data_IF_511711313259
#
_entry.id   IF_511711313259
#
_cell.length_a   1.000
_cell.length_b   1.000
_cell.length_c   1.000
_cell.angle_alpha   90.00
_cell.angle_beta   90.00
_cell.angle_gamma   90.00
#
_symmetry.space_group_name_H-M   'P 1'
#
loop_
_entity.id
_entity.type
_entity.pdbx_description
1 polymer ?
#
# COMPACT_ATOMS: atom_id res chain seq x y z
N UNK A 1 9.62 70.70 -22.12
CA UNK A 1 8.26 71.20 -21.04
C UNK A 1 7.06 70.31 -20.73
N UNK A 2 7.28 69.54 -20.11
CA UNK A 2 5.99 68.69 -19.65
C UNK A 2 5.10 68.96 -19.26
N UNK A 3 3.78 69.19 -19.02
CA UNK A 3 2.25 69.90 -18.02
C UNK A 3 2.60 68.94 -16.85
N UNK A 4 2.68 69.21 -15.51
CA UNK A 4 2.80 68.52 -14.72
C UNK A 4 0.77 68.96 -14.01
N UNK A 5 0.11 68.10 -14.27
CA UNK A 5 -0.46 67.17 -12.57
C UNK A 5 -1.21 65.92 -13.41
N UNK A 6 -0.41 64.88 -13.55
CA UNK A 6 -0.84 63.52 -13.70
C UNK A 6 0.09 62.44 -12.54
N UNK A 7 1.39 62.75 -11.96
CA UNK A 7 1.32 61.98 -10.59
C UNK A 7 0.88 61.98 -9.63
N UNK A 8 0.06 62.22 -8.78
CA UNK A 8 -0.61 62.56 -8.01
C UNK A 8 -1.45 61.10 -7.31
N UNK A 9 -1.55 60.71 -8.42
CA UNK A 9 -3.02 59.95 -8.04
C UNK A 9 -2.60 57.98 -7.24
N UNK A 10 -1.27 57.47 -7.15
CA UNK A 10 -1.08 56.55 -6.76
C UNK A 10 -0.39 56.04 -5.55
N UNK A 11 -0.32 57.52 -4.87
CA UNK A 11 0.30 57.23 -3.40
C UNK A 11 -0.67 56.62 -2.10
N UNK A 12 -1.88 55.89 -2.05
CA UNK A 12 -2.92 55.16 -1.76
C UNK A 12 -3.25 53.97 -1.44
N UNK A 13 -2.03 53.12 -1.91
CA UNK A 13 -2.45 51.68 -1.45
C UNK A 13 -1.70 50.96 -0.77
N UNK A 14 -2.32 50.83 0.75
CA UNK A 14 -2.19 50.23 1.77
C UNK A 14 -0.71 49.39 2.18
N UNK A 15 0.37 49.27 2.25
CA UNK A 15 0.84 48.31 2.49
C UNK A 15 0.65 47.32 3.02
N UNK A 16 -0.08 46.24 2.42
CA UNK A 16 -0.19 44.89 2.87
C UNK A 16 1.70 44.22 3.52
N UNK A 17 2.02 44.69 4.42
CA UNK A 17 2.61 44.08 5.28
C UNK A 17 2.61 42.76 6.30
N UNK A 18 2.55 41.62 5.11
CA UNK A 18 2.81 40.19 5.44
C UNK A 18 2.86 39.52 6.96
N UNK A 19 2.08 39.67 8.00
CA UNK A 19 2.84 40.02 9.16
C UNK A 19 3.17 38.31 9.58
N UNK A 20 4.08 37.88 8.81
CA UNK A 20 5.37 37.09 9.10
C UNK A 20 4.98 36.62 10.59
N UNK A 21 5.15 37.24 11.59
CA UNK A 21 4.96 37.32 12.79
C UNK A 21 4.01 36.56 13.35
N UNK A 22 2.71 36.64 12.77
CA UNK A 22 1.80 36.11 13.01
C UNK A 22 1.00 34.77 12.74
N UNK A 23 1.51 33.74 11.53
CA UNK A 23 1.94 33.01 10.91
C UNK A 23 2.82 32.18 11.53
N UNK A 24 3.94 32.91 12.99
CA UNK A 24 4.62 32.36 13.32
C UNK A 24 4.12 31.83 14.58
N UNK A 25 3.29 32.54 15.63
CA UNK A 25 2.43 32.73 16.24
C UNK A 25 1.21 31.73 16.20
N UNK A 26 0.73 31.36 15.21
CA UNK A 26 -0.64 30.47 15.33
C UNK A 26 0.31 28.83 14.91
N UNK A 27 1.54 28.61 14.47
CA UNK A 27 2.00 27.78 15.45
C UNK A 27 2.09 27.17 16.76
N UNK A 28 2.67 27.77 17.14
CA UNK A 28 2.98 27.50 18.71
C UNK A 28 1.78 27.36 19.92
N UNK A 29 0.88 27.02 19.39
CA UNK A 29 -0.18 27.13 20.58
C UNK A 29 -1.47 25.88 19.60
N UNK A 30 -0.96 24.97 18.87
CA UNK A 30 -1.31 23.51 19.02
C UNK A 30 -0.81 23.11 20.66
N UNK A 31 -2.06 23.10 21.59
CA UNK A 31 -1.37 22.04 23.10
C UNK A 31 -0.80 20.86 22.60
N UNK A 32 0.28 20.90 22.78
CA UNK A 32 1.11 19.58 23.09
C UNK A 32 -0.26 18.30 23.94
N UNK A 33 -0.80 17.70 23.27
CA UNK A 33 -1.20 16.53 23.81
C UNK A 33 -0.73 15.74 24.39
N UNK A 34 -0.42 15.69 25.88
CA UNK A 34 0.35 14.73 26.53
C UNK A 34 0.33 13.53 25.59
N UNK A 35 1.34 13.24 24.60
CA UNK A 35 1.44 11.93 23.98
C UNK A 35 1.97 10.81 25.24
N UNK A 36 0.47 10.24 25.63
CA UNK A 36 0.89 8.91 25.88
C UNK A 36 1.71 8.44 24.72
N UNK A 37 2.18 7.12 25.16
CA UNK A 37 3.17 6.59 23.98
C UNK A 37 2.78 5.62 22.92
N UNK A 38 1.24 5.64 22.59
CA UNK A 38 0.80 5.05 22.14
C UNK A 38 -0.14 5.87 20.59
N UNK A 39 -0.27 5.82 19.51
CA UNK A 39 -1.07 6.03 18.74
C UNK A 39 -2.46 6.44 19.04
N UNK A 40 -3.25 7.81 19.22
CA UNK A 40 -4.86 8.33 19.55
C UNK A 40 -5.61 7.36 18.61
N UNK A 41 -6.75 7.25 19.42
CA UNK A 41 -7.83 6.09 18.95
C UNK A 41 -8.05 6.70 17.32
N UNK A 42 -8.52 8.23 17.58
CA UNK A 42 -9.12 8.69 15.92
C UNK A 42 -7.56 8.55 15.15
N UNK A 43 -6.72 8.63 15.06
CA UNK A 43 -5.28 7.99 14.54
C UNK A 43 -5.26 6.76 14.16
N UNK A 44 -5.31 5.68 15.16
CA UNK A 44 -5.45 4.22 14.90
C UNK A 44 -6.49 3.45 14.06
N UNK A 45 -7.50 4.48 14.19
CA UNK A 45 -9.44 4.37 13.93
C UNK A 45 -8.85 4.64 12.08
N UNK A 46 -8.64 5.42 11.82
CA UNK A 46 -8.59 6.16 10.26
C UNK A 46 -7.52 5.32 9.69
N UNK A 47 -6.03 5.04 10.21
CA UNK A 47 -5.35 4.08 10.00
C UNK A 47 -5.83 3.13 9.78
N UNK A 48 -7.03 2.57 10.61
CA UNK A 48 -7.07 0.95 10.59
C UNK A 48 -7.71 1.00 9.35
N UNK A 49 -8.91 2.17 8.66
CA UNK A 49 -9.88 1.94 7.66
C UNK A 49 -9.03 2.22 6.46
N UNK A 50 -7.70 3.22 6.40
CA UNK A 50 -6.82 2.98 5.59
C UNK A 50 -6.27 1.83 5.41
N UNK A 51 -5.71 1.06 6.06
CA UNK A 51 -5.19 -0.43 6.21
C UNK A 51 -6.00 -1.68 5.02
N UNK A 52 -7.31 -1.64 6.05
CA UNK A 52 -8.37 -2.15 5.52
C UNK A 52 -8.65 -1.78 3.69
N UNK A 53 -8.81 -1.12 3.80
CA UNK A 53 -9.00 -0.73 2.13
C UNK A 53 -7.96 -0.57 0.97
N UNK A 54 -6.74 -0.34 1.89
CA UNK A 54 -5.80 -0.74 0.61
C UNK A 54 -5.19 -2.47 0.63
N UNK A 55 -5.37 -2.95 1.83
CA UNK A 55 -5.41 -4.67 1.66
C UNK A 55 -6.53 -5.35 1.22
N UNK A 56 -7.92 -5.21 1.19
CA UNK A 56 -8.78 -5.47 0.35
C UNK A 56 -9.10 -5.05 -0.73
N UNK A 57 -8.77 -4.01 -1.14
CA UNK A 57 -8.48 -3.73 -3.19
C UNK A 57 -7.74 -4.70 -3.66
N UNK A 58 -8.17 -5.05 -5.16
CA UNK A 58 -7.56 -5.76 -6.07
C UNK A 58 -6.22 -5.63 -6.05
N UNK A 59 -5.38 -6.40 -6.35
CA UNK A 59 -3.94 -5.80 -6.38
C UNK A 59 -2.88 -7.33 -7.27
N UNK A 60 -1.87 -7.79 -7.49
CA UNK A 60 -1.24 -8.77 -7.76
C UNK A 60 -1.22 -9.73 -6.60
N UNK A 61 -0.66 -9.34 -5.21
CA UNK A 61 -0.52 -10.47 -4.37
C UNK A 61 -2.04 -11.40 -4.43
N UNK A 62 -3.30 -10.26 -4.03
CA UNK A 62 -4.46 -10.72 -3.75
C UNK A 62 -5.35 -11.12 -5.17
N UNK A 63 -4.91 -11.31 -6.61
CA UNK A 63 -4.79 -11.71 -7.56
C UNK A 63 -4.40 -13.18 -7.29
N UNK A 64 -2.84 -13.24 -7.35
CA UNK A 64 -2.37 -14.75 -7.06
C UNK A 64 -2.95 -15.45 -5.97
N UNK A 65 -3.06 -15.09 -4.85
CA UNK A 65 -3.59 -15.95 -3.84
C UNK A 65 -4.81 -16.26 -4.28
N UNK A 66 -5.73 -15.22 -5.02
CA UNK A 66 -7.29 -16.41 -5.39
C UNK A 66 -7.05 -17.49 -6.50
N UNK A 67 -5.70 -16.98 -7.51
CA UNK A 67 -5.43 -18.10 -8.54
C UNK A 67 -4.92 -19.73 -8.29
N UNK A 68 -3.96 -19.36 -6.51
CA UNK A 68 -3.79 -20.10 -6.05
C UNK A 68 -4.60 -20.77 -5.46
N UNK A 69 -5.62 -20.41 -4.80
CA UNK A 69 -6.97 -20.59 -3.79
C UNK A 69 -7.78 -21.65 -5.01
N UNK A 70 -7.90 -21.12 -6.22
CA UNK A 70 -8.97 -21.31 -7.22
C UNK A 70 -7.95 -22.88 -7.51
N UNK A 71 -6.97 -22.93 -7.79
CA UNK A 71 -6.11 -23.99 -8.45
C UNK A 71 -5.74 -25.28 -7.93
N UNK A 72 -5.41 -24.96 -6.33
CA UNK A 72 -4.93 -25.72 -5.22
C UNK A 72 -5.57 -25.95 -4.04
N UNK A 73 -6.80 -24.87 -3.74
CA UNK A 73 -7.45 -24.95 -2.33
C UNK A 73 -6.64 -24.35 -1.60
N UNK A 74 -7.21 -24.32 -0.09
CA UNK A 74 -6.65 -23.40 0.96
C UNK A 74 -5.52 -23.70 1.71
N UNK A 75 -5.36 -25.59 1.69
CA UNK A 75 -4.02 -26.08 2.14
C UNK A 75 -2.95 -26.03 1.80
N UNK A 76 -3.37 -26.11 0.48
CA UNK A 76 -1.44 -26.02 -0.47
C UNK A 76 -1.45 -24.78 -0.90
N UNK A 77 -2.19 -23.69 -0.79
CA UNK A 77 -2.25 -22.34 -0.68
C UNK A 77 -1.27 -21.56 0.54
N UNK A 78 -1.07 -22.28 1.89
CA UNK A 78 -0.96 -21.88 3.13
C UNK A 78 0.59 -20.84 3.06
N UNK A 79 1.58 -22.12 2.40
CA UNK A 79 3.10 -21.58 2.24
C UNK A 79 3.26 -20.17 1.44
N UNK A 80 2.37 -19.88 0.46
CA UNK A 80 2.12 -18.45 -0.48
C UNK A 80 1.44 -17.69 0.43
N UNK A 81 0.37 -17.45 1.63
CA UNK A 81 -0.26 -16.80 2.34
C UNK A 81 1.06 -16.62 3.53
N UNK A 82 1.94 -17.49 4.13
CA UNK A 82 2.24 -16.69 4.92
C UNK A 82 3.90 -16.27 4.17
N UNK A 83 4.04 -17.10 3.24
CA UNK A 83 5.22 -15.97 2.30
C UNK A 83 4.48 -14.40 2.31
N UNK A 84 4.07 -13.96 1.15
CA UNK A 84 3.57 -12.86 1.63
C UNK A 84 2.93 -12.00 2.83
N UNK A 85 2.75 -13.06 4.15
CA UNK A 85 2.65 -11.85 5.19
C UNK A 85 4.31 -11.63 5.73
N UNK A 86 4.68 -12.78 5.46
CA UNK A 86 5.92 -12.63 6.19
C UNK A 86 7.23 -11.46 5.71
N UNK A 87 6.96 -11.55 4.14
CA UNK A 87 7.57 -10.83 3.44
C UNK A 87 6.86 -9.24 3.54
N UNK A 88 6.07 -9.08 3.36
CA UNK A 88 5.29 -8.01 4.18
C UNK A 88 5.93 -7.65 5.33
N UNK A 89 5.73 -8.23 6.32
CA UNK A 89 5.91 -7.60 8.06
C UNK A 89 7.55 -7.43 7.78
N UNK A 90 8.58 -7.71 7.25
CA UNK A 90 9.81 -7.80 6.80
C UNK A 90 9.78 -5.88 6.22
N UNK A 91 8.95 -6.12 5.44
CA UNK A 91 9.33 -4.55 4.76
C UNK A 91 8.46 -3.24 5.44
N UNK A 92 7.49 -3.63 6.59
CA UNK A 92 6.72 -3.12 7.42
C UNK A 92 7.74 -2.48 8.37
N UNK A 93 8.94 -3.39 9.01
CA UNK A 93 9.94 -3.42 9.98
C UNK A 93 11.16 -2.40 9.28
N UNK A 94 11.28 -2.92 8.11
CA UNK A 94 12.28 -2.14 7.47
C UNK A 94 12.16 -0.97 6.99
N UNK A 95 11.23 -0.36 6.74
CA UNK A 95 9.90 0.89 6.49
C UNK A 95 10.15 1.80 8.08
N UNK A 96 10.29 1.16 9.05
CA UNK A 96 10.30 1.87 10.72
C UNK A 96 11.43 1.69 10.75
N UNK A 97 12.98 1.74 10.65
CA UNK A 97 14.20 1.92 10.35
C UNK A 97 14.76 2.67 9.84
N UNK A 98 13.70 3.21 8.86
CA UNK A 98 14.05 4.69 7.71
C UNK A 98 13.92 3.99 6.22
N UNK A 99 13.49 2.81 5.98
CA UNK A 99 13.91 2.70 4.13
C UNK A 99 12.95 3.49 3.37
N UNK A 100 12.20 4.30 4.06
CA UNK A 100 11.01 5.12 4.08
C UNK A 100 11.97 6.48 3.40
N UNK A 101 12.92 6.52 4.07
CA UNK A 101 13.07 8.08 3.92
C UNK A 101 14.39 7.65 2.91
N UNK A 102 14.65 6.32 2.33
CA UNK A 102 15.86 6.19 1.41
C UNK A 102 14.77 6.10 0.10
N UNK A 103 13.45 5.78 0.15
CA UNK A 103 12.71 5.93 -1.19
C UNK A 103 12.46 7.59 -1.16
N UNK A 104 11.64 8.53 -0.05
CA UNK A 104 12.29 9.79 -0.28
C UNK A 104 13.47 10.18 -0.60
N UNK A 105 14.42 10.18 -0.54
CA UNK A 105 16.13 10.77 -0.83
C UNK A 105 16.31 10.19 -2.22
N UNK A 106 15.97 9.01 -2.72
CA UNK A 106 15.96 8.48 -4.09
C UNK A 106 15.22 7.83 -4.62
N UNK A 107 14.05 8.78 -5.69
CA UNK A 107 12.73 8.21 -6.16
C UNK A 107 13.16 7.61 -7.06
N UNK A 108 14.22 7.91 -7.98
CA UNK A 108 14.18 7.14 -8.55
C UNK A 108 14.69 5.10 -8.81
N UNK A 109 14.65 4.83 -7.32
CA UNK A 109 14.53 3.68 -6.83
C UNK A 109 13.63 3.36 -6.64
N UNK A 110 12.35 4.17 -6.25
CA UNK A 110 10.86 3.60 -6.30
C UNK A 110 10.40 3.02 -7.84
N UNK A 111 10.34 4.55 -8.86
CA UNK A 111 10.45 4.47 -10.13
C UNK A 111 10.87 3.24 -10.80
N UNK A 112 12.13 2.27 -10.63
CA UNK A 112 12.55 1.51 -11.27
C UNK A 112 11.84 0.49 -10.46
N UNK A 113 11.19 0.35 -9.40
CA UNK A 113 10.59 -0.80 -8.70
C UNK A 113 9.68 -1.02 -9.34
N UNK A 114 8.62 -0.09 -9.26
CA UNK A 114 7.54 0.24 -10.46
C UNK A 114 7.58 -0.31 -11.45
N UNK A 115 8.31 0.14 -12.50
CA UNK A 115 8.93 -0.20 -13.70
C UNK A 115 9.09 -1.99 -13.58
N UNK A 116 10.04 -2.36 -12.96
CA UNK A 116 9.89 -4.11 -12.67
C UNK A 116 8.99 -4.95 -12.08
N UNK A 117 7.72 -4.36 -11.52
CA UNK A 117 6.98 -4.97 -10.67
C UNK A 117 5.68 -4.97 -12.18
N UNK A 118 5.36 -3.75 -12.67
CA UNK A 118 4.81 -3.79 -14.02
C UNK A 118 5.13 -4.97 -14.95
N UNK A 119 6.20 -4.97 -15.52
CA UNK A 119 6.87 -5.96 -16.19
C UNK A 119 6.44 -7.58 -15.73
N UNK A 120 6.37 -7.44 -14.42
CA UNK A 120 6.34 -8.56 -13.99
C UNK A 120 4.69 -8.98 -14.29
N UNK A 121 3.93 -7.99 -13.66
CA UNK A 121 2.53 -7.97 -14.12
C UNK A 121 1.90 -8.36 -15.33
N UNK A 122 3.01 -7.92 -16.37
CA UNK A 122 2.34 -7.94 -17.74
C UNK A 122 3.41 -9.05 -18.28
N UNK A 123 3.84 -10.31 -17.82
CA UNK A 123 4.78 -11.12 -17.73
C UNK A 123 3.31 -12.55 -17.15
N UNK A 124 3.07 -12.27 -16.03
CA UNK A 124 2.14 -13.10 -15.01
C UNK A 124 0.60 -12.90 -15.85
N UNK A 125 0.28 -11.90 -16.56
CA UNK A 125 -0.83 -11.44 -17.29
C UNK A 125 -0.75 -12.47 -18.50
N UNK A 126 0.40 -12.35 -19.18
CA UNK A 126 0.94 -12.41 -20.78
C UNK A 126 1.03 -14.28 -20.71
N UNK A 127 1.51 -15.02 -18.92
CA UNK A 127 1.40 -16.16 -18.95
C UNK A 127 -0.03 -16.80 -18.20
N UNK A 128 -0.82 -16.16 -17.92
CA UNK A 128 -2.39 -16.58 -17.48
C UNK A 128 -3.08 -16.65 -19.02
N UNK A 129 -2.82 -15.42 -19.34
CA UNK A 129 -3.98 -15.43 -20.95
C UNK A 129 -3.28 -16.60 -21.99
N UNK A 130 -1.99 -17.15 -21.82
CA UNK A 130 -1.23 -18.43 -22.92
C UNK A 130 -1.35 -19.53 -22.26
N UNK A 131 -2.31 -20.00 -21.13
CA UNK A 131 -2.29 -21.32 -19.91
C UNK A 131 -3.56 -21.14 -20.64
N UNK A 132 -3.32 -22.34 -21.72
CA UNK A 132 -4.89 -22.97 -22.52
C UNK A 132 -5.71 -23.36 -21.34
N UNK A 133 -6.83 -23.93 -21.84
CA UNK A 133 -7.75 -24.81 -21.04
C UNK A 133 -6.44 -25.26 -20.53
N UNK A 134 -6.83 -25.35 -18.45
CA UNK A 134 -6.38 -26.19 -17.65
C UNK A 134 -6.13 -27.72 -17.72
N UNK A 135 -5.56 -28.18 -18.89
CA UNK A 135 -4.86 -29.50 -19.03
C UNK A 135 -4.19 -29.84 -17.67
N UNK A 136 -4.44 -30.57 -16.59
CA UNK A 136 -3.93 -30.99 -15.70
C UNK A 136 -2.29 -31.00 -15.42
N UNK A 137 -1.62 -29.71 -15.79
CA UNK A 137 -0.05 -30.07 -15.73
C UNK A 137 0.31 -30.71 -14.32
N UNK A 138 0.59 -32.03 -13.79
CA UNK A 138 0.64 -32.31 -12.73
C UNK A 138 1.86 -31.90 -12.05
N UNK A 139 2.78 -30.35 -12.56
CA UNK A 139 3.77 -29.62 -12.24
C UNK A 139 3.21 -28.33 -11.62
N UNK A 140 2.25 -27.70 -11.52
CA UNK A 140 1.83 -26.47 -11.11
C UNK A 140 1.74 -26.82 -9.56
N UNK A 141 2.78 -26.05 -8.74
CA UNK A 141 2.67 -26.05 -7.60
C UNK A 141 2.32 -24.77 -6.97
N UNK A 142 1.95 -24.23 -6.06
CA UNK A 142 1.53 -22.54 -5.73
C UNK A 142 2.60 -22.22 -5.69
N UNK A 143 2.74 -20.70 -5.58
CA UNK A 143 3.97 -20.28 -4.98
C UNK A 143 4.59 -20.70 -3.33
N UNK A 144 5.68 -20.83 -3.99
CA UNK A 144 6.67 -21.24 -2.29
C UNK A 144 6.21 -20.33 -1.45
N UNK A 145 7.09 -20.60 -0.22
CA UNK A 145 6.93 -19.71 0.80
C UNK A 145 8.28 -18.10 0.25
N UNK A 146 9.30 -18.63 -0.08
CA UNK A 146 10.13 -17.51 -0.56
C UNK A 146 9.73 -17.00 -1.77
N UNK A 147 9.29 -17.03 -2.72
CA UNK A 147 8.49 -16.62 -4.45
C UNK A 147 7.79 -15.57 -3.62
N UNK A 148 6.97 -16.07 -2.73
CA UNK A 148 5.90 -14.91 -2.23
C UNK A 148 6.56 -14.18 -1.41
N UNK A 149 7.55 -14.29 -0.62
CA UNK A 149 8.09 -13.46 0.30
C UNK A 149 9.07 -12.35 -0.48
N UNK A 150 9.91 -12.80 -1.87
CA UNK A 150 10.48 -12.05 -2.02
C UNK A 150 9.80 -11.25 -3.38
N UNK A 151 8.69 -11.63 -3.60
CA UNK A 151 7.75 -10.70 -4.50
C UNK A 151 7.07 -9.82 -3.82
N UNK A 152 7.03 -9.37 -2.32
CA UNK A 152 6.31 -8.32 -1.57
C UNK A 152 7.74 -6.89 -1.80
N UNK A 153 9.17 -7.28 -1.89
CA UNK A 153 10.24 -7.00 -2.09
C UNK A 153 10.09 -5.79 -3.26
N UNK A 154 9.19 -6.32 -4.38
CA UNK A 154 9.11 -5.47 -5.60
C UNK A 154 7.66 -5.38 -5.88
N UNK A 155 6.60 -5.61 -4.88
CA UNK A 155 5.26 -5.33 -5.24
C UNK A 155 5.17 -3.61 -4.84
N UNK A 156 4.53 -3.16 -6.34
CA UNK A 156 4.45 -1.69 -6.02
C UNK A 156 3.49 -1.12 -5.11
N UNK A 157 2.43 -2.27 -4.82
CA UNK A 157 1.43 -1.80 -4.21
C UNK A 157 1.60 -1.99 -2.37
N UNK A 158 2.49 -3.21 -2.14
CA UNK A 158 2.94 -2.96 -0.80
C UNK A 158 3.70 -2.03 -0.16
N UNK A 159 4.95 -1.49 -1.25
CA UNK A 159 5.69 -0.53 -1.13
C UNK A 159 5.29 0.54 -0.78
N UNK A 160 3.87 1.47 -1.66
CA UNK A 160 2.99 2.60 -1.59
C UNK A 160 2.31 2.48 -0.20
N UNK A 161 1.71 1.67 0.16
CA UNK A 161 1.17 1.13 1.16
C UNK A 161 1.87 1.47 2.80
N UNK A 162 3.17 0.84 2.55
CA UNK A 162 4.22 1.02 3.86
C UNK A 162 4.21 2.32 3.81
N UNK A 163 5.12 3.13 2.89
CA UNK A 163 5.72 4.05 2.47
C UNK A 163 4.67 5.00 3.37
N UNK A 164 3.75 5.44 2.79
CA UNK A 164 2.23 6.43 3.02
C UNK A 164 1.72 5.83 4.41
N UNK A 165 2.01 4.23 5.11
CA UNK A 165 1.65 4.51 6.66
C UNK A 165 2.80 4.89 7.11
N UNK A 166 3.83 4.84 7.05
CA UNK A 166 4.72 5.27 7.93
C UNK A 166 5.03 6.75 8.00
N UNK A 167 5.06 7.70 6.41
CA UNK A 167 5.01 8.65 6.31
C UNK A 167 3.61 9.93 6.92
N UNK A 168 2.84 9.33 6.57
CA UNK A 168 1.52 9.78 7.33
C UNK A 168 1.31 9.45 8.49
N UNK A 169 1.49 8.44 9.20
CA UNK A 169 0.95 8.01 10.59
C UNK A 169 1.65 8.07 11.85
N UNK A 170 3.07 8.49 11.67
CA UNK A 170 4.34 8.66 12.05
C UNK A 170 4.39 10.58 12.71
N UNK A 171 4.59 10.53 13.99
CA UNK A 171 4.72 11.75 14.55
C UNK A 171 6.15 12.40 14.96
N UNK A 172 6.67 11.81 15.69
CA UNK A 172 7.99 12.27 16.30
C UNK A 172 9.05 11.31 16.41
N UNK A 173 9.96 11.66 16.31
CA UNK A 173 11.22 10.12 16.61
C UNK A 173 11.03 9.68 18.01
N UNK A 174 10.36 10.21 19.20
CA UNK A 174 10.24 10.16 20.34
C UNK A 174 9.49 9.02 20.51
N UNK A 175 8.58 8.93 19.62
CA UNK A 175 7.38 7.35 19.83
C UNK A 175 7.15 7.10 18.78
N UNK A 176 8.39 6.96 18.13
CA UNK A 176 8.61 6.16 16.90
C UNK A 176 8.16 4.72 16.63
N UNK A 177 8.72 4.04 17.86
CA UNK A 177 8.82 2.75 18.25
C UNK A 177 7.37 1.89 18.56
N UNK A 178 6.44 3.07 19.05
CA UNK A 178 4.76 2.42 19.90
C UNK A 178 4.03 2.58 18.27
N UNK A 179 4.43 3.71 17.76
CA UNK A 179 3.31 3.78 16.10
C UNK A 179 3.96 2.84 15.55
N UNK A 180 5.15 2.55 15.35
CA UNK A 180 5.49 1.61 13.97
C UNK A 180 4.56 0.35 14.42
N UNK A 181 5.01 0.40 16.26
CA UNK A 181 4.50 -1.08 16.30
C UNK A 181 3.19 -0.95 16.17
N UNK A 182 2.10 0.10 16.67
CA UNK A 182 0.75 -0.27 16.26
C UNK A 182 0.51 0.10 14.76
N UNK A 183 0.99 0.47 13.85
CA UNK A 183 1.27 0.18 12.20
C UNK A 183 1.54 -1.23 11.90
N UNK A 184 2.63 -1.73 12.68
CA UNK A 184 2.44 -3.78 12.61
C UNK A 184 1.55 -4.39 12.52
N UNK A 185 0.79 -3.98 14.04
CA UNK A 185 -0.11 -4.92 14.35
C UNK A 185 -1.14 -5.22 13.84
N UNK A 186 -1.71 -3.70 13.39
CA UNK A 186 -2.69 -3.66 12.42
C UNK A 186 -2.47 -4.09 11.05
N UNK A 187 -1.54 -3.85 10.14
CA UNK A 187 -1.08 -4.80 8.98
C UNK A 187 -0.80 -5.94 8.79
N UNK A 188 -0.23 -6.44 10.35
CA UNK A 188 -0.71 -7.63 10.34
C UNK A 188 -1.94 -8.50 10.20
N UNK A 189 -3.13 -8.30 11.58
CA UNK A 189 -3.99 -8.56 11.04
C UNK A 189 -4.85 -8.76 10.29
N UNK A 190 -4.67 -7.00 8.92
CA UNK A 190 -5.45 -6.99 7.54
C UNK A 190 -5.14 -7.81 6.68
N UNK A 191 -3.25 -7.70 7.11
CA UNK A 191 -2.86 -8.79 5.75
C UNK A 191 -3.41 -9.94 5.97
N UNK A 192 -3.20 -10.66 6.73
CA UNK A 192 -3.46 -12.30 6.83
C UNK A 192 -4.88 -12.80 6.58
N UNK A 193 -5.86 -11.57 7.11
CA UNK A 193 -6.82 -11.12 6.53
C UNK A 193 -7.64 -11.49 5.67
N UNK A 194 -6.81 -10.45 4.58
CA UNK A 194 -7.30 -10.37 2.99
C UNK A 194 -6.64 -11.69 2.58
N UNK A 195 -5.62 -11.88 3.18
CA UNK A 195 -4.78 -13.13 2.07
C UNK A 195 -5.74 -14.57 2.61
N UNK A 196 -6.28 -14.71 3.65
CA UNK A 196 -7.31 -15.40 3.39
C UNK A 196 -8.35 -15.36 2.37
N UNK A 197 -8.80 -13.84 2.97
CA UNK A 197 -10.09 -13.53 2.18
C UNK A 197 -10.07 -13.87 0.82
N UNK A 198 -8.82 -13.54 0.26
CA UNK A 198 -8.96 -13.72 -1.48
C UNK A 198 -8.46 -15.08 -1.53
N UNK A 199 -7.77 -15.62 -1.24
CA UNK A 199 -7.88 -17.46 -1.46
C UNK A 199 -9.24 -17.65 -0.98
N UNK A 200 -9.85 -17.95 0.04
CA UNK A 200 -11.21 -18.44 -0.57
C UNK A 200 -12.01 -17.92 -1.56
N UNK A 201 -12.16 -16.60 -2.04
CA UNK A 201 -12.76 -16.05 -3.06
C UNK A 201 -12.26 -17.14 -3.83
N UNK A 202 -11.02 -17.03 -4.24
CA UNK A 202 -10.46 -18.06 -5.45
C UNK A 202 -11.11 -19.33 -5.25
N UNK A 203 -10.81 -20.04 -4.39
CA UNK A 203 -11.43 -21.34 -4.44
C UNK A 203 -13.16 -21.40 -4.59
N UNK A 204 -14.14 -20.54 -4.11
CA UNK A 204 -15.74 -20.30 -4.90
C UNK A 204 -15.60 -20.05 -6.52
N UNK A 205 -14.72 -18.92 -6.57
CA UNK A 205 -15.01 -18.49 -7.79
C UNK A 205 -14.44 -20.42 -8.70
N UNK A 206 -13.62 -20.79 -8.40
CA UNK A 206 -12.75 -22.36 -9.12
C UNK A 206 -13.86 -23.18 -9.04
N UNK A 207 -14.78 -23.42 -7.86
CA UNK A 207 -15.60 -24.21 -7.79
C UNK A 207 -17.28 -23.83 -8.65
N UNK A 208 -17.46 -22.64 -8.86
CA UNK A 208 -18.51 -21.69 -9.32
C UNK A 208 -18.02 -21.99 -11.06
N UNK A 209 -16.85 -21.89 -11.45
CA UNK A 209 -16.64 -22.04 -13.23
C UNK A 209 -16.33 -23.66 -13.56
N UNK A 210 -16.61 -24.62 -12.65
CA UNK A 210 -16.03 -25.69 -12.98
C UNK A 210 -17.47 -26.16 -13.71
N UNK A 211 -18.79 -25.68 -13.66
CA UNK A 211 -19.87 -26.27 -14.70
C UNK A 211 -19.23 -25.53 -16.13
N UNK A 212 -19.17 -26.34 -17.04
CA UNK A 212 -19.24 -26.36 -18.65
C UNK A 212 -20.04 -25.09 -19.18
N UNK A 213 -21.65 -25.22 -18.97
CA UNK A 213 -22.55 -23.76 -18.98
C UNK A 213 -22.15 -22.64 -18.23
N UNK A 214 -21.54 -22.50 -17.07
CA UNK A 214 -20.97 -21.27 -16.53
C UNK A 214 -19.97 -20.93 -17.32
N UNK A 215 -19.12 -21.33 -17.85
CA UNK A 215 -17.56 -21.51 -18.58
C UNK A 215 -18.47 -20.83 -19.60
N UNK A 216 -19.20 -21.13 -20.48
CA UNK A 216 -19.70 -20.15 -21.34
C UNK A 216 -20.00 -18.75 -21.44
N UNK A 217 -20.76 -19.09 -20.50
CA UNK A 217 -21.61 -17.50 -20.10
C UNK A 217 -20.88 -16.03 -19.99
N UNK A 218 -19.30 -17.13 -18.76
CA UNK A 218 -17.99 -15.73 -18.43
C UNK A 218 -17.48 -15.43 -20.06
N UNK A 219 -17.36 -16.35 -20.68
CA UNK A 219 -16.46 -16.21 -21.82
C UNK A 219 -17.34 -15.34 -23.19
N UNK A 220 -18.53 -15.00 -22.99
CA UNK A 220 -19.07 -13.99 -24.19
C UNK A 220 -19.04 -12.57 -23.62
#
# INVERSE_FOLDING_TARGET
ACPRPACQAFTGLPRMTLNITAWKIQRRDKPQRGYSGLMDLPTLLSFSLFAFVAAFTPGPNNVMLAASGANFGFRASLPHILGVFAGFMILVVAAGFGLASLFTALPALYDILKIISILFLLYLAWKIANAGRAETRHDDRPLRFWQAAMFQLVNPKGITVIISSVTAYTSSAANLASEVLAIFMVLALVTIGSACTWTLFGILIGQFLKTEARLRLFNI
#
